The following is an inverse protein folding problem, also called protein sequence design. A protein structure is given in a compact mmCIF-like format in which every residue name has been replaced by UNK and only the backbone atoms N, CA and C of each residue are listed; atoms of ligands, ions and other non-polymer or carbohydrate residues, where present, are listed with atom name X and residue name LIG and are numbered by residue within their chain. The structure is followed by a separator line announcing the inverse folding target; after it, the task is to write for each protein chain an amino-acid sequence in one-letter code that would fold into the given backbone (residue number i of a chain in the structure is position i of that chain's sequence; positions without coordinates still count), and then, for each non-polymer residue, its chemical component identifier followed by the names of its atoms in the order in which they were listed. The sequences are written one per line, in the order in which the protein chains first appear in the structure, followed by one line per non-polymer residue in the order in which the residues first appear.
data_IF_247384521492
#
_entry.id   IF_247384521492
#
_cell.length_a   1.000
_cell.length_b   1.000
_cell.length_c   1.000
_cell.angle_alpha   90.00
_cell.angle_beta   90.00
_cell.angle_gamma   90.00
#
_symmetry.space_group_name_H-M   'P 1'
#
loop_
_entity.id
_entity.type
_entity.pdbx_description
1 polymer ?
#
# COMPACT_ATOMS: atom_id res chain seq x y z
N UNK A 1 -12.01 5.16 -7.57
CA UNK A 1 -10.79 5.12 -7.56
C UNK A 1 -10.57 5.88 -9.08
N UNK A 2 -11.58 6.24 -10.22
CA UNK A 2 -11.47 6.55 -11.09
C UNK A 2 -9.96 8.26 -11.42
N UNK A 3 -10.73 8.90 -10.27
CA UNK A 3 -9.92 10.14 -9.75
C UNK A 3 -8.50 10.21 -10.02
N UNK A 4 -8.21 8.71 -9.49
CA UNK A 4 -6.97 9.18 -8.66
C UNK A 4 -5.91 8.40 -10.13
N UNK A 5 -6.79 7.03 -10.84
CA UNK A 5 -6.18 7.03 -12.47
C UNK A 5 -6.07 8.57 -13.06
N UNK A 6 -7.09 9.01 -13.54
CA UNK A 6 -7.23 10.74 -14.12
C UNK A 6 -5.79 11.25 -13.61
N UNK A 7 -5.79 11.66 -12.69
CA UNK A 7 -4.97 12.08 -12.13
C UNK A 7 -3.40 11.30 -12.50
N UNK A 8 -3.13 9.78 -12.33
CA UNK A 8 -2.09 9.65 -13.16
C UNK A 8 -1.62 9.46 -14.57
N UNK A 9 -2.71 9.65 -15.14
CA UNK A 9 -2.62 9.95 -16.36
C UNK A 9 -2.59 11.31 -17.17
N UNK A 10 -2.77 12.24 -16.50
CA UNK A 10 -3.16 13.75 -16.99
C UNK A 10 -1.51 14.40 -16.11
N UNK A 11 -0.91 13.19 -14.75
CA UNK A 11 0.64 14.35 -14.53
C UNK A 11 1.42 13.09 -14.63
N UNK A 12 1.62 11.82 -15.90
CA UNK A 12 2.28 10.69 -15.55
C UNK A 12 3.68 11.42 -16.04
N UNK A 13 4.05 12.51 -16.34
CA UNK A 13 5.41 13.37 -16.83
C UNK A 13 6.18 13.22 -15.33
N UNK A 14 5.40 13.38 -14.41
CA UNK A 14 5.86 14.28 -13.26
C UNK A 14 5.84 12.25 -12.20
N UNK A 15 5.67 11.45 -13.07
CA UNK A 15 6.24 9.94 -11.76
C UNK A 15 7.50 10.20 -11.59
N UNK A 16 8.28 10.25 -12.38
CA UNK A 16 9.73 10.18 -12.13
C UNK A 16 9.91 10.95 -10.95
N UNK A 17 10.33 12.24 -11.72
CA UNK A 17 10.85 13.47 -10.26
C UNK A 17 9.94 13.47 -8.68
N UNK A 18 8.38 13.66 -8.95
CA UNK A 18 7.89 14.20 -8.08
C UNK A 18 6.73 12.89 -7.46
N UNK A 19 7.30 11.59 -7.09
CA UNK A 19 6.91 10.85 -6.72
C UNK A 19 5.61 10.28 -5.09
N UNK A 20 6.02 11.10 -4.37
CA UNK A 20 5.22 11.88 -3.14
C UNK A 20 3.99 12.80 -3.39
N UNK A 21 3.75 12.89 -4.93
CA UNK A 21 2.61 13.52 -5.20
C UNK A 21 1.27 12.89 -5.18
N UNK A 22 2.15 11.29 -5.91
CA UNK A 22 0.70 10.11 -5.74
C UNK A 22 0.61 9.11 -5.13
N UNK A 23 1.93 9.11 -4.12
CA UNK A 23 1.81 7.65 -3.54
C UNK A 23 1.48 8.53 -1.72
N UNK A 24 0.73 7.71 -0.79
CA UNK A 24 0.12 7.78 0.23
C UNK A 24 1.72 8.32 1.18
N UNK A 25 1.56 9.82 1.91
CA UNK A 25 2.10 10.32 2.84
C UNK A 25 2.71 9.88 4.07
N UNK A 26 1.91 8.45 4.16
CA UNK A 26 2.43 8.26 5.49
C UNK A 26 3.71 8.28 6.10
N UNK A 27 3.90 8.81 7.60
CA UNK A 27 5.74 8.92 7.51
C UNK A 27 6.35 10.17 6.94
N UNK A 28 5.76 10.51 5.94
CA UNK A 28 6.26 11.78 5.20
C UNK A 28 5.53 13.23 6.57
N UNK A 29 4.34 13.49 5.70
CA UNK A 29 3.24 14.55 6.68
C UNK A 29 2.14 14.23 6.76
N UNK A 30 1.73 12.57 6.47
CA UNK A 30 0.81 12.38 7.69
C UNK A 30 1.47 11.12 8.84
N UNK A 31 0.99 12.07 9.83
CA UNK A 31 1.47 10.86 11.03
C UNK A 31 1.06 11.70 11.95
N UNK A 32 0.76 10.36 13.20
CA UNK A 32 0.42 10.65 14.49
C UNK A 32 1.45 10.98 15.69
N UNK A 33 1.66 12.12 16.26
CA UNK A 33 2.71 12.33 17.29
C UNK A 33 1.76 12.51 18.60
N UNK A 34 2.47 11.41 19.47
CA UNK A 34 2.64 11.47 20.82
C UNK A 34 3.53 11.25 21.62
N UNK A 35 4.00 10.11 22.69
CA UNK A 35 5.28 9.97 23.29
C UNK A 35 5.42 9.09 22.16
N UNK A 36 4.79 8.46 20.79
CA UNK A 36 5.76 7.65 20.09
C UNK A 36 4.79 8.07 18.86
N UNK A 37 5.84 8.01 17.78
CA UNK A 37 5.39 8.59 16.28
C UNK A 37 5.05 7.53 15.83
N UNK A 38 3.88 7.68 14.95
CA UNK A 38 2.86 6.90 14.38
C UNK A 38 2.76 7.52 12.79
N UNK A 39 2.95 6.36 11.53
CA UNK A 39 3.13 6.38 10.47
C UNK A 39 2.07 6.60 9.68
N UNK A 40 0.85 6.59 10.66
CA UNK A 40 -0.24 6.79 10.25
C UNK A 40 -1.61 6.44 11.21
N UNK A 41 -2.41 7.30 10.87
CA UNK A 41 -3.86 7.27 11.87
C UNK A 41 -4.01 5.92 11.92
N UNK A 42 -3.72 5.15 10.96
CA UNK A 42 -4.37 3.98 11.06
C UNK A 42 -3.10 2.61 12.13
N UNK A 43 -2.55 3.17 12.54
CA UNK A 43 -1.78 2.90 13.87
C UNK A 43 -1.73 3.04 14.99
N UNK A 44 -2.85 4.06 15.33
CA UNK A 44 -3.13 4.35 17.09
C UNK A 44 -3.24 3.46 17.26
N UNK A 45 -2.97 3.42 18.72
CA UNK A 45 -3.45 2.50 19.49
C UNK A 45 -2.72 0.74 19.50
N UNK A 46 -1.92 1.29 18.43
CA UNK A 46 -1.84 -0.35 18.10
C UNK A 46 -0.26 -0.50 19.12
N UNK A 47 0.02 0.26 19.55
CA UNK A 47 1.35 0.12 20.99
C UNK A 47 0.63 -0.65 22.19
N UNK A 48 -0.69 0.56 22.51
CA UNK A 48 -1.63 0.03 23.33
C UNK A 48 -1.12 -1.57 23.26
N UNK A 49 -1.07 -2.09 24.83
CA UNK A 49 -1.63 -3.40 24.84
C UNK A 49 -2.29 -4.02 25.13
N UNK A 50 -3.21 -3.21 25.98
CA UNK A 50 -4.81 -3.70 26.79
C UNK A 50 -5.46 -3.81 25.22
N UNK A 51 -5.43 -2.61 24.50
CA UNK A 51 -6.33 -2.20 22.97
C UNK A 51 -5.84 -3.94 22.26
N UNK A 52 -4.81 -4.03 21.95
CA UNK A 52 -4.21 -5.07 20.99
C UNK A 52 -4.92 -6.44 21.83
N UNK A 53 -4.76 -6.75 22.65
CA UNK A 53 -5.51 -7.89 23.54
C UNK A 53 -6.96 -8.24 23.84
N UNK A 54 -7.56 -6.69 23.58
CA UNK A 54 -8.86 -6.99 23.46
C UNK A 54 -9.66 -6.79 22.08
N UNK A 55 -8.67 -6.83 21.32
CA UNK A 55 -9.24 -6.82 19.97
C UNK A 55 -9.55 -8.14 19.74
N UNK A 56 -7.90 -8.64 19.84
CA UNK A 56 -7.65 -10.24 19.63
C UNK A 56 -8.50 -11.31 19.66
N UNK A 57 -9.72 -10.71 21.30
CA UNK A 57 -10.39 -11.76 21.86
C UNK A 57 -12.04 -11.17 21.43
N UNK A 58 -12.06 -10.45 21.39
CA UNK A 58 -13.93 -10.32 20.43
C UNK A 58 -13.84 -11.30 19.41
N UNK A 59 -13.04 -11.98 19.03
CA UNK A 59 -14.08 -12.91 17.88
C UNK A 59 -14.22 -12.47 16.47
N UNK A 60 -13.69 -13.09 15.39
CA UNK A 60 -13.43 -13.08 13.94
C UNK A 60 -14.93 -12.40 13.18
N UNK A 61 -15.58 -11.56 13.35
CA UNK A 61 -16.66 -10.92 12.93
C UNK A 61 -15.98 -9.20 11.83
N UNK A 62 -15.42 -8.65 12.16
CA UNK A 62 -14.92 -7.26 11.96
C UNK A 62 -13.26 -7.52 10.86
N UNK A 63 -13.78 -7.24 9.68
CA UNK A 63 -12.67 -7.39 8.29
C UNK A 63 -11.31 -6.43 8.40
N UNK A 64 -11.80 -5.21 9.84
CA UNK A 64 -10.46 -4.18 10.00
C UNK A 64 -9.51 -5.41 11.28
N UNK A 65 -10.11 -6.25 11.80
CA UNK A 65 -9.17 -6.98 12.87
C UNK A 65 -9.36 -8.64 12.72
N UNK A 66 -9.73 -8.58 11.51
CA UNK A 66 -9.42 -10.29 11.04
C UNK A 66 -8.27 -10.54 9.76
N UNK A 67 -7.24 -9.53 10.12
CA UNK A 67 -5.81 -9.28 9.93
C UNK A 67 -5.04 -8.73 10.94
N UNK A 68 -5.57 -8.53 12.27
CA UNK A 68 -4.76 -8.76 13.33
C UNK A 68 -4.29 -9.90 13.95
N UNK A 69 -3.14 -10.35 13.28
CA UNK A 69 -2.33 -10.60 13.58
C UNK A 69 -1.16 -10.34 15.11
N UNK A 70 -1.13 -10.88 15.97
CA UNK A 70 -0.14 -10.88 16.99
C UNK A 70 1.23 -10.37 16.12
N UNK A 71 1.60 -11.37 15.63
CA UNK A 71 2.94 -10.75 14.87
C UNK A 71 2.92 -9.96 13.80
N UNK A 72 2.35 -9.30 13.16
CA UNK A 72 2.14 -8.49 12.61
C UNK A 72 2.37 -7.13 13.34
N UNK A 73 1.59 -7.18 14.17
CA UNK A 73 1.41 -5.53 15.36
C UNK A 73 2.68 -5.56 15.77
N UNK A 74 3.62 -6.74 16.10
CA UNK A 74 4.79 -6.48 17.07
C UNK A 74 6.05 -6.32 15.75
N UNK A 75 5.62 -6.48 14.82
CA UNK A 75 6.74 -5.85 13.26
C UNK A 75 6.19 -4.36 13.86
N UNK A 76 5.04 -4.03 13.36
CA UNK A 76 4.84 -2.56 13.37
C UNK A 76 5.27 -2.18 14.44
N UNK A 77 4.76 -2.49 15.94
CA UNK A 77 5.27 -1.84 16.74
C UNK A 77 7.12 -1.99 16.96
N UNK A 78 7.53 -2.80 16.29
CA UNK A 78 9.04 -2.83 16.76
C UNK A 78 9.55 -2.17 15.89
N UNK A 79 9.26 -1.84 14.39
CA UNK A 79 9.85 -1.21 13.40
C UNK A 79 9.18 0.09 13.03
N UNK A 80 8.05 0.87 12.74
CA UNK A 80 7.21 1.72 12.55
C UNK A 80 6.52 2.27 13.80
N UNK A 81 6.73 2.13 15.35
CA UNK A 81 6.62 2.90 16.04
C UNK A 81 7.44 3.35 16.35
N UNK A 82 7.80 4.51 16.74
CA UNK A 82 9.05 4.76 17.53
C UNK A 82 9.27 5.76 18.45
N UNK A 83 9.23 5.68 19.52
CA UNK A 83 9.50 6.39 20.73
C UNK A 83 10.35 7.76 20.23
N UNK A 84 9.53 9.23 20.07
CA UNK A 84 9.81 10.96 19.29
C UNK A 84 10.65 10.78 20.53
N UNK A 85 11.01 10.42 22.02
CA UNK A 85 12.57 11.43 22.35
C UNK A 85 13.63 10.36 22.00
N UNK A 86 13.85 9.39 20.81
CA UNK A 86 14.69 8.31 20.40
C UNK A 86 15.45 9.35 19.07
N UNK A 87 16.20 10.31 18.94
CA UNK A 87 16.28 10.89 17.78
C UNK A 87 16.84 9.55 16.87
N UNK A 88 17.62 8.41 17.22
CA UNK A 88 18.14 7.60 16.37
C UNK A 88 17.17 6.45 15.83
N UNK A 89 16.38 6.28 16.29
CA UNK A 89 14.95 5.55 16.05
C UNK A 89 13.94 6.36 15.06
N UNK A 90 13.97 7.67 15.44
CA UNK A 90 13.29 8.98 14.46
C UNK A 90 13.68 8.42 13.10
N UNK A 91 15.33 8.58 13.41
CA UNK A 91 16.35 8.72 12.08
C UNK A 91 16.23 7.31 11.08
N UNK A 92 16.21 6.09 11.71
CA UNK A 92 15.88 5.07 11.45
C UNK A 92 14.63 4.85 10.42
N UNK A 93 13.57 5.44 11.36
CA UNK A 93 12.20 5.33 10.71
C UNK A 93 12.11 6.35 9.44
N UNK A 94 12.79 7.62 9.57
CA UNK A 94 12.45 8.26 8.36
C UNK A 94 13.36 7.53 7.12
N UNK A 95 14.28 7.14 7.02
CA UNK A 95 14.91 6.56 6.58
C UNK A 95 14.42 4.97 5.51
N UNK A 96 13.58 4.60 6.64
CA UNK A 96 12.62 3.20 6.23
C UNK A 96 11.57 3.57 5.38
N UNK A 97 10.89 4.61 6.11
CA UNK A 97 9.79 5.45 5.16
C UNK A 97 10.08 6.12 3.50
N UNK A 98 11.16 6.74 3.70
CA UNK A 98 11.51 7.30 2.54
C UNK A 98 12.31 5.81 1.38
N UNK A 99 12.58 5.37 2.24
CA UNK A 99 12.42 4.12 0.95
C UNK A 99 11.31 3.43 0.30
N UNK A 100 9.94 3.82 0.80
CA UNK A 100 9.05 3.30 0.65
C UNK A 100 8.79 3.88 -1.17
N UNK A 101 9.11 5.37 -0.49
CA UNK A 101 9.08 6.49 -2.01
C UNK A 101 10.25 5.89 -3.37
N UNK A 102 11.63 5.38 -3.10
CA UNK A 102 12.46 5.40 -3.50
C UNK A 102 12.47 4.38 -4.18
N UNK A 103 12.28 3.27 -3.57
CA UNK A 103 11.97 1.39 -4.07
C UNK A 103 10.89 1.59 -4.79
N UNK A 104 10.05 2.60 -5.75
CA UNK A 104 8.72 2.51 -6.64
C UNK A 104 9.20 1.36 -7.66
N UNK A 105 10.28 0.76 -8.41
CA UNK A 105 10.82 0.24 -9.06
C UNK A 105 10.30 -1.71 -8.66
N UNK A 106 10.52 -1.58 -7.34
CA UNK A 106 10.39 -2.64 -6.76
C UNK A 106 9.10 -2.86 -6.95
N UNK A 107 8.28 -1.87 -6.49
CA UNK A 107 6.83 -1.88 -6.22
C UNK A 107 6.01 -2.35 -7.61
N UNK A 108 6.57 -1.77 -8.54
CA UNK A 108 6.27 -2.29 -10.04
C UNK A 108 6.22 -3.80 -10.44
N UNK A 109 7.69 -3.58 -10.26
CA UNK A 109 8.37 -5.26 -10.74
C UNK A 109 7.35 -6.45 -10.10
N UNK A 110 7.04 -6.22 -8.76
CA UNK A 110 6.06 -7.06 -7.69
C UNK A 110 5.21 -7.08 -8.32
N UNK A 111 4.24 -6.13 -8.41
CA UNK A 111 2.99 -6.14 -9.04
C UNK A 111 3.01 -6.45 -10.53
N UNK A 112 3.57 -6.33 -11.35
CA UNK A 112 3.71 -6.99 -12.47
C UNK A 112 4.26 -8.28 -12.57
N UNK A 113 4.83 -8.82 -11.83
CA UNK A 113 5.40 -10.45 -11.84
C UNK A 113 3.83 -10.97 -11.51
N UNK A 114 3.80 -10.25 -10.24
CA UNK A 114 2.15 -11.53 -9.53
C UNK A 114 1.02 -11.33 -10.63
N UNK A 115 0.86 -10.04 -11.19
CA UNK A 115 0.12 -9.91 -12.00
C UNK A 115 -0.35 -11.05 -13.21
N UNK A 116 1.24 -11.61 -13.69
CA UNK A 116 1.38 -12.63 -14.69
C UNK A 116 1.05 -14.18 -13.86
N UNK A 117 1.78 -14.26 -12.52
CA UNK A 117 1.38 -15.43 -12.05
C UNK A 117 0.01 -15.76 -11.64
N UNK A 118 -0.71 -14.49 -11.05
CA UNK A 118 -1.92 -14.63 -11.30
C UNK A 118 -3.21 -14.99 -12.69
N UNK A 119 -2.35 -14.37 -13.35
CA UNK A 119 -3.10 -14.44 -15.28
C UNK A 119 -2.99 -16.10 -15.53
N UNK A 120 -1.99 -16.63 -14.63
CA UNK A 120 -1.48 -17.78 -15.52
C UNK A 120 -2.35 -19.15 -14.19
N UNK A 121 -2.92 -18.70 -12.83
CA UNK A 121 -3.12 -19.61 -12.06
C UNK A 121 -4.98 -19.01 -12.40
N UNK A 122 -4.91 -18.66 -13.13
CA UNK A 122 -7.01 -18.23 -13.92
C UNK A 122 -7.62 -17.20 -12.60
N UNK A 123 -6.55 -16.25 -11.37
CA UNK A 123 -6.97 -15.43 -10.84
C UNK A 123 -7.32 -13.96 -11.48
N UNK A 124 -6.53 -13.52 -12.46
CA UNK A 124 -6.75 -12.47 -13.18
C UNK A 124 -6.85 -12.54 -14.57
N UNK A 125 -7.18 -12.03 -15.05
CA UNK A 125 -7.28 -11.84 -17.03
C UNK A 125 -6.02 -11.98 -17.23
N UNK A 126 -6.24 -13.20 -18.67
CA UNK A 126 -4.91 -13.70 -19.25
C UNK A 126 -4.48 -12.16 -20.27
N UNK A 127 -5.39 -11.19 -20.11
CA UNK A 127 -4.21 -10.05 -21.01
C UNK A 127 -3.62 -9.01 -20.35
N UNK A 128 -3.00 -9.57 -19.35
CA UNK A 128 -2.08 -9.08 -18.49
C UNK A 128 -0.65 -10.02 -18.65
N UNK A 129 -0.97 -11.05 -19.52
CA UNK A 129 0.33 -12.12 -20.11
C UNK A 129 0.37 -11.28 -21.65
N UNK A 130 -0.33 -10.73 -22.03
CA UNK A 130 0.03 -10.44 -23.65
C UNK A 130 0.00 -9.32 -23.86
N UNK A 131 -0.70 -7.69 -22.83
CA UNK A 131 -0.28 -6.65 -23.24
C UNK A 131 0.50 -6.28 -22.30
N UNK A 132 1.58 -6.06 -22.21
CA UNK A 132 2.55 -4.96 -21.68
C UNK A 132 2.03 -3.92 -20.86
N UNK A 133 1.65 -3.07 -21.96
CA UNK A 133 1.01 -1.75 -21.71
C UNK A 133 -0.07 -1.67 -20.55
N UNK A 134 -1.38 -2.89 -20.84
CA UNK A 134 -1.89 -2.76 -19.89
C UNK A 134 -1.56 -3.31 -18.68
N UNK A 135 -0.23 -4.50 -18.71
CA UNK A 135 0.47 -4.27 -17.12
C UNK A 135 1.21 -3.33 -16.88
N UNK A 136 1.65 -2.92 -17.23
CA UNK A 136 2.60 -1.20 -16.94
C UNK A 136 1.42 -0.57 -16.19
N UNK A 137 0.26 -0.60 -17.36
CA UNK A 137 -0.56 1.06 -16.49
C UNK A 137 -0.80 0.64 -15.48
N UNK A 138 -1.37 -0.67 -15.20
CA UNK A 138 -2.01 -1.49 -14.16
C UNK A 138 -1.26 -1.14 -12.77
N UNK A 139 0.21 -1.96 -12.88
CA UNK A 139 1.15 -1.85 -12.17
C UNK A 139 1.52 -0.40 -11.77
N UNK A 140 1.57 0.89 -12.67
CA UNK A 140 1.46 2.21 -12.00
C UNK A 140 0.24 2.70 -11.42
N UNK A 141 -0.80 2.19 -11.75
CA UNK A 141 -2.58 2.82 -11.35
C UNK A 141 -2.45 1.60 -9.62
N UNK A 142 -1.47 0.48 -9.38
CA UNK A 142 -1.73 -0.06 -8.26
C UNK A 142 -0.80 0.61 -7.04
N UNK A 143 0.39 1.03 -7.63
CA UNK A 143 1.62 1.39 -7.16
C UNK A 143 1.58 3.02 -6.54
N UNK A 144 0.58 3.70 -7.17
CA UNK A 144 0.05 5.15 -6.97
C UNK A 144 -1.40 5.02 -6.49
N UNK A 145 -2.12 4.86 -7.33
CA UNK A 145 -3.46 4.88 -6.72
C UNK A 145 -3.74 4.15 -5.67
N UNK A 146 -3.94 3.34 -5.19
CA UNK A 146 -3.85 1.63 -4.17
C UNK A 146 -2.77 1.82 -3.31
N UNK A 147 -1.48 2.87 -3.12
CA UNK A 147 -0.37 2.90 -2.34
C UNK A 147 -0.72 3.31 -1.21
N UNK A 148 -0.51 2.54 -0.11
CA UNK A 148 -0.69 2.43 1.21
C UNK A 148 0.14 1.78 2.27
N UNK A 149 1.06 2.11 3.06
CA UNK A 149 2.42 1.53 3.18
C UNK A 149 1.83 0.53 4.74
N UNK A 150 0.63 0.90 5.26
CA UNK A 150 0.19 0.59 6.79
C UNK A 150 -0.24 -0.87 5.91
N UNK A 151 -1.49 -0.51 5.14
CA UNK A 151 -2.33 -1.50 4.56
C UNK A 151 -1.34 -2.50 3.97
N UNK A 152 -0.22 -2.46 3.24
CA UNK A 152 0.81 -3.53 2.92
C UNK A 152 1.42 -3.95 4.50
N UNK A 153 1.98 -3.41 4.93
CA UNK A 153 2.21 -3.75 6.34
C UNK A 153 1.44 -4.78 6.74
N UNK A 154 0.02 -4.74 7.44
CA UNK A 154 -0.88 -5.28 8.25
C UNK A 154 -1.46 -6.47 7.29
N UNK A 155 -1.08 -6.55 6.26
CA UNK A 155 -1.39 -7.95 5.36
C UNK A 155 -0.59 -8.53 4.07
N UNK A 156 0.87 -8.24 5.08
CA UNK A 156 2.01 -8.90 3.80
C UNK A 156 3.48 -8.53 4.77
N UNK A 157 3.11 -8.00 6.05
CA UNK A 157 4.49 -7.27 6.55
C UNK A 157 5.31 -6.41 5.76
N UNK A 158 5.31 -6.58 5.06
CA UNK A 158 6.44 -5.12 4.01
C UNK A 158 5.36 -4.21 3.95
N UNK A 159 6.06 -3.03 3.59
CA UNK A 159 5.49 -1.58 3.28
C UNK A 159 5.56 -1.42 1.48
N UNK A 160 6.50 -2.87 0.72
CA UNK A 160 6.56 -2.16 -0.64
C UNK A 160 5.40 -3.29 -1.10
N UNK A 161 4.68 -4.32 -0.73
CA UNK A 161 4.00 -5.64 -1.43
C UNK A 161 2.34 -5.08 -1.06
N UNK A 162 1.93 -4.66 -2.29
CA UNK A 162 0.37 -4.22 -2.11
C UNK A 162 0.17 -6.37 -2.43
N UNK A 163 -1.30 -6.08 -1.41
CA UNK A 163 -2.11 -7.49 -0.91
C UNK A 163 -2.39 -7.78 -1.85
N UNK A 164 -2.74 -9.22 -2.34
CA UNK A 164 -3.02 -10.46 -3.28
C UNK A 164 -4.68 -9.61 -3.24
N UNK A 165 -5.43 -9.70 -1.96
CA UNK A 165 -7.14 -9.32 -2.66
C UNK A 165 -7.20 -8.28 -3.69
N UNK A 166 -6.07 -7.31 -3.54
CA UNK A 166 -6.69 -5.60 -4.17
C UNK A 166 -5.99 -6.33 -5.53
N UNK A 167 -4.73 -6.83 -5.55
CA UNK A 167 -4.67 -7.43 -7.34
C UNK A 167 -5.39 -8.16 -7.89
N UNK A 168 -6.17 -9.38 -7.13
CA UNK A 168 -7.13 -9.65 -7.59
C UNK A 168 -8.71 -8.88 -8.30
N UNK A 169 -8.77 -8.41 -6.89
CA UNK A 169 -9.99 -7.61 -7.22
C UNK A 169 -10.00 -6.39 -9.08
N UNK A 170 -8.61 -5.76 -8.84
CA UNK A 170 -8.94 -5.14 -9.90
C UNK A 170 -8.48 -5.73 -11.25
N UNK A 171 -8.02 -6.99 -10.82
CA UNK A 171 -7.19 -7.45 -12.27
C UNK A 171 -8.04 -8.64 -12.74
N UNK A 172 -9.79 -8.51 -11.93
CA UNK A 172 -10.51 -9.26 -12.51
C UNK A 172 -11.50 -8.74 -12.85
N UNK A 173 -11.34 -7.69 -13.36
CA UNK A 173 -12.14 -6.43 -14.38
C UNK A 173 -12.47 -5.27 -13.58
N UNK A 174 -11.94 -5.07 -12.40
CA UNK A 174 -12.02 -4.12 -11.81
C UNK A 174 -11.31 -2.67 -12.03
N UNK A 175 -10.16 -3.26 -12.94
CA UNK A 175 -9.41 -2.03 -13.56
C UNK A 175 -9.66 -1.84 -14.61
N UNK A 176 -10.42 -2.59 -15.23
CA UNK A 176 -11.45 -2.37 -16.65
C UNK A 176 -12.34 -1.29 -16.57
N UNK A 177 -13.14 -1.42 -15.73
CA UNK A 177 -14.58 -0.25 -14.78
C UNK A 177 -13.59 0.59 -14.99
N UNK A 178 -12.48 1.27 -13.91
CA UNK A 178 -11.86 2.08 -13.71
C UNK A 178 -11.41 2.54 -15.44
N UNK A 179 -10.97 1.89 -16.48
CA UNK A 179 -10.58 2.81 -17.72
C UNK A 179 -11.90 3.16 -18.02
N UNK A 180 -12.93 2.40 -18.00
CA UNK A 180 -14.20 2.82 -19.11
C UNK A 180 -14.50 3.97 -18.05
N UNK A 181 -14.77 4.18 -16.97
CA UNK A 181 -15.25 5.58 -16.19
C UNK A 181 -14.40 6.75 -16.90
N UNK A 182 -13.40 7.01 -17.18
CA UNK A 182 -12.42 7.90 -17.61
C UNK A 182 -12.46 8.41 -18.90
N UNK A 183 -13.44 9.40 -18.87
CA UNK A 183 -13.70 10.32 -19.99
C UNK A 183 -12.43 10.06 -21.09
N UNK A 184 -13.16 9.57 -22.13
CA UNK A 184 -11.48 9.53 -23.31
C UNK A 184 -11.60 10.88 -23.57
N UNK A 185 -10.22 11.57 -23.69
CA UNK A 185 -10.37 12.54 -23.56
C UNK A 185 -10.05 12.46 -25.02
N UNK A 186 -10.83 13.46 -25.78
CA UNK A 186 -10.47 13.89 -27.23
C UNK A 186 -9.43 14.67 -27.78
#
# INVERSE_FOLDING_TARGET
YSIRLERLLEFWDELGPKKSMFTCSAGDSNSGIGNNFHICHRSFYLDESRYVSSVLQQGDKNWDVSHFKAGTIDLLRKYYIVNVAQDTELTRLRYVMRNYHDFWRLQIGYVRSMMMELARAGQADYRYLEDDELSTLFALFVTTGLSCPIENILNTGSIHLTPLSLLKMFGNGGFQELLHDIPRRK
#
